data_IF_150455806541
#
_entry.id   IF_150455806541
#
_cell.length_a   1.000
_cell.length_b   1.000
_cell.length_c   1.000
_cell.angle_alpha   90.00
_cell.angle_beta   90.00
_cell.angle_gamma   90.00
#
_symmetry.space_group_name_H-M   'P 1'
#
loop_
_entity.id
_entity.type
_entity.pdbx_description
1 polymer ?
#
# COMPACT_ATOMS: atom_id res chain seq x y z
N UNK A 1 -37.64 -24.78 -48.70
CA UNK A 1 -36.63 -24.81 -48.14
C UNK A 1 -35.74 -23.37 -48.65
N UNK A 2 -34.86 -23.49 -48.01
CA UNK A 2 -33.95 -21.68 -47.57
C UNK A 2 -33.95 -20.74 -48.42
N UNK A 3 -34.52 -19.68 -48.08
CA UNK A 3 -33.56 -17.88 -48.39
C UNK A 3 -33.01 -17.66 -49.64
N UNK A 4 -33.03 -16.79 -49.94
CA UNK A 4 -32.03 -16.13 -51.17
C UNK A 4 -31.39 -14.84 -50.11
N UNK A 5 -30.05 -13.90 -50.22
CA UNK A 5 -30.00 -12.37 -50.29
C UNK A 5 -29.14 -12.13 -49.41
N UNK A 6 -28.09 -11.16 -49.81
CA UNK A 6 -27.56 -10.48 -49.67
C UNK A 6 -26.76 -10.35 -48.57
N UNK A 7 -25.11 -10.11 -48.94
CA UNK A 7 -23.83 -9.86 -48.20
C UNK A 7 -23.31 -8.44 -48.57
N UNK A 8 -23.49 -7.55 -47.52
CA UNK A 8 -22.89 -5.55 -48.01
C UNK A 8 -22.15 -5.78 -46.54
N UNK A 9 -21.06 -5.49 -46.81
CA UNK A 9 -20.13 -4.62 -45.49
C UNK A 9 -20.15 -4.87 -43.65
N UNK A 10 -19.46 -5.44 -43.21
CA UNK A 10 -18.77 -5.08 -41.60
C UNK A 10 -17.62 -5.57 -41.51
N UNK A 11 -16.30 -5.46 -41.90
CA UNK A 11 -15.43 -5.36 -41.01
C UNK A 11 -14.93 -5.12 -39.74
N UNK A 12 -15.73 -5.80 -38.54
CA UNK A 12 -15.15 -5.69 -36.93
C UNK A 12 -13.70 -6.01 -36.76
N UNK A 13 -13.25 -4.86 -36.63
CA UNK A 13 -11.98 -5.63 -35.77
C UNK A 13 -11.93 -5.79 -34.44
N UNK A 14 -11.47 -6.90 -33.69
CA UNK A 14 -11.57 -7.53 -32.47
C UNK A 14 -11.26 -6.15 -31.71
N UNK A 15 -12.01 -5.95 -31.08
CA UNK A 15 -11.83 -5.46 -29.05
C UNK A 15 -11.01 -6.27 -28.73
N UNK A 16 -10.00 -6.05 -28.51
CA UNK A 16 -8.88 -7.12 -27.53
C UNK A 16 -9.87 -6.21 -25.63
N UNK A 17 -10.55 -6.91 -25.34
CA UNK A 17 -10.55 -7.12 -23.97
C UNK A 17 -9.24 -6.17 -23.03
N UNK A 18 -9.16 -5.29 -22.73
CA UNK A 18 -8.25 -4.57 -22.10
C UNK A 18 -8.51 -5.51 -20.25
N UNK A 19 -7.17 -5.72 -19.86
CA UNK A 19 -6.81 -6.34 -18.70
C UNK A 19 -6.94 -4.96 -17.76
N UNK A 20 -7.93 -4.68 -17.32
CA UNK A 20 -7.73 -3.60 -15.92
C UNK A 20 -6.97 -4.47 -14.92
N UNK A 21 -5.58 -3.81 -15.06
CA UNK A 21 -4.41 -4.12 -13.92
C UNK A 21 -4.40 -2.82 -12.80
N UNK A 22 -5.00 -3.45 -11.38
CA UNK A 22 -5.14 -2.49 -10.59
C UNK A 22 -3.34 -1.84 -10.52
N UNK A 23 -3.84 -0.45 -10.59
CA UNK A 23 -2.89 0.55 -10.46
C UNK A 23 -2.15 0.92 -8.59
N UNK A 24 -1.37 0.75 -8.27
CA UNK A 24 -0.55 1.67 -6.71
C UNK A 24 0.96 0.82 -6.61
N UNK A 25 1.36 1.74 -6.58
CA UNK A 25 2.91 2.31 -6.15
C UNK A 25 3.68 0.96 -5.41
N UNK A 26 5.05 0.54 -4.92
CA UNK A 26 6.21 0.80 -4.02
C UNK A 26 7.42 1.05 -4.72
N UNK A 27 8.07 0.99 -4.10
CA UNK A 27 9.59 0.82 -4.68
C UNK A 27 10.90 2.17 -5.25
N UNK A 28 11.57 2.88 -4.87
CA UNK A 28 12.80 3.27 -5.12
C UNK A 28 13.68 2.30 -5.58
N UNK A 29 13.76 1.88 -6.78
CA UNK A 29 14.65 0.70 -7.61
C UNK A 29 15.79 1.29 -8.21
N UNK A 30 17.08 0.83 -7.93
CA UNK A 30 18.35 1.36 -8.35
C UNK A 30 18.46 0.30 -9.12
N UNK A 31 18.05 0.52 -10.46
CA UNK A 31 18.45 0.06 -11.65
C UNK A 31 20.07 -0.20 -12.13
N UNK A 32 21.00 -1.27 -11.93
CA UNK A 32 22.03 -1.03 -12.65
C UNK A 32 21.76 -2.09 -13.80
N UNK A 33 22.51 -1.73 -15.11
CA UNK A 33 22.36 -2.18 -16.18
C UNK A 33 23.41 -2.93 -16.38
N UNK A 34 23.39 -4.40 -16.49
CA UNK A 34 24.49 -5.17 -16.71
C UNK A 34 25.14 -5.30 -18.43
N UNK A 35 25.78 -4.97 -18.65
CA UNK A 35 26.85 -5.51 -19.43
C UNK A 35 27.50 -6.75 -19.67
N UNK A 36 27.33 -7.51 -20.74
CA UNK A 36 28.23 -8.74 -20.89
C UNK A 36 29.71 -8.94 -20.82
N UNK A 37 30.24 -9.52 -20.31
CA UNK A 37 31.46 -11.01 -21.13
C UNK A 37 31.54 -11.58 -19.95
N UNK A 38 31.94 -12.70 -19.83
CA UNK A 38 32.27 -13.96 -19.59
C UNK A 38 32.99 -13.98 -18.16
N UNK A 39 32.97 -15.22 -17.14
CA UNK A 39 33.32 -16.05 -15.62
C UNK A 39 34.24 -16.88 -16.18
N UNK A 40 35.14 -17.98 -15.23
CA UNK A 40 35.18 -17.80 -13.99
C UNK A 40 36.16 -17.85 -13.16
N UNK A 41 36.24 -17.54 -11.76
CA UNK A 41 35.81 -18.16 -11.05
C UNK A 41 35.85 -18.05 -9.21
N UNK A 42 34.86 -18.04 -8.64
CA UNK A 42 34.89 -18.36 -7.55
C UNK A 42 35.67 -17.13 -5.99
N UNK A 43 34.23 -16.24 -6.18
CA UNK A 43 33.91 -15.81 -4.52
C UNK A 43 32.73 -16.01 -4.26
N UNK A 44 32.24 -16.61 -3.05
CA UNK A 44 30.44 -16.61 -3.00
C UNK A 44 30.11 -15.49 -3.11
N UNK A 45 29.12 -14.24 -4.11
CA UNK A 45 28.78 -13.64 -4.45
C UNK A 45 27.30 -13.80 -3.62
N UNK A 46 27.98 -12.78 -2.39
CA UNK A 46 26.80 -12.32 -1.41
C UNK A 46 25.29 -12.15 -2.41
N UNK A 47 25.05 -12.17 -2.87
CA UNK A 47 23.33 -11.67 -3.78
C UNK A 47 22.64 -11.21 -2.13
N UNK A 48 22.58 -9.98 -2.01
CA UNK A 48 21.71 -8.90 -0.73
C UNK A 48 20.65 -9.54 -1.64
N UNK A 49 20.32 -10.43 -1.41
CA UNK A 49 18.47 -10.75 -1.53
C UNK A 49 17.77 -10.79 -0.66
N UNK A 50 16.93 -9.77 0.22
CA UNK A 50 16.19 -9.22 1.06
C UNK A 50 16.76 -8.32 1.74
N UNK A 51 16.36 -7.29 1.72
CA UNK A 51 16.33 -6.18 2.39
C UNK A 51 15.11 -4.80 3.15
N UNK A 52 13.73 -5.90 2.74
CA UNK A 52 13.08 -5.74 3.15
C UNK A 52 12.68 -6.37 4.52
N UNK A 53 12.66 -5.75 5.40
CA UNK A 53 11.76 -6.22 6.95
C UNK A 53 12.55 -5.50 8.16
N UNK A 54 13.24 -4.15 8.22
CA UNK A 54 13.37 -3.26 9.55
C UNK A 54 12.62 -2.07 9.32
N UNK A 55 11.65 -1.87 10.50
CA UNK A 55 11.60 -0.18 10.32
C UNK A 55 12.07 0.59 10.02
N UNK A 56 11.78 1.61 9.38
CA UNK A 56 12.74 3.15 9.43
C UNK A 56 12.56 3.79 10.68
N UNK A 57 13.58 3.94 11.54
CA UNK A 57 13.45 4.59 13.06
C UNK A 57 14.22 6.00 12.50
N UNK A 58 13.12 7.03 13.44
CA UNK A 58 13.71 8.18 13.28
C UNK A 58 14.48 8.43 14.57
N UNK A 59 15.47 8.65 14.81
CA UNK A 59 16.05 9.21 15.34
C UNK A 59 16.55 10.52 15.77
N UNK A 60 16.43 11.09 17.06
CA UNK A 60 16.40 12.47 17.34
C UNK A 60 17.81 12.64 17.43
N UNK A 61 17.86 14.54 17.11
CA UNK A 61 19.50 14.72 17.47
C UNK A 61 19.13 15.98 18.13
N UNK A 62 20.27 15.64 19.02
CA UNK A 62 20.27 17.18 20.03
C UNK A 62 20.95 18.05 20.24
N UNK A 63 20.82 18.86 18.75
CA UNK A 63 21.04 20.14 18.41
C UNK A 63 22.40 20.43 18.35
N UNK A 64 23.97 19.04 18.07
CA UNK A 64 24.63 19.32 17.85
C UNK A 64 25.15 19.71 16.06
N UNK A 65 24.25 19.97 15.78
CA UNK A 65 24.35 20.43 14.05
C UNK A 65 23.22 20.68 13.85
N UNK A 66 22.91 21.13 12.14
CA UNK A 66 21.51 21.45 11.97
C UNK A 66 21.02 20.38 11.05
N UNK A 67 21.02 19.29 11.67
CA UNK A 67 20.41 18.09 11.46
C UNK A 67 19.53 17.44 12.97
N UNK A 68 17.68 17.68 12.66
CA UNK A 68 16.81 17.34 13.39
C UNK A 68 16.81 15.85 13.80
N UNK A 69 16.88 15.26 12.66
CA UNK A 69 16.72 13.51 12.76
C UNK A 69 17.11 13.20 11.39
N UNK A 70 18.06 11.82 12.03
CA UNK A 70 18.60 10.89 11.19
C UNK A 70 17.59 9.13 10.90
N UNK A 71 17.90 8.91 9.68
CA UNK A 71 17.20 7.52 9.32
C UNK A 71 17.89 6.45 8.76
N UNK A 72 18.06 5.92 8.86
CA UNK A 72 18.76 4.66 8.19
C UNK A 72 18.01 4.04 7.30
N UNK A 73 18.29 4.17 6.20
CA UNK A 73 17.71 3.40 5.56
C UNK A 73 18.99 2.57 4.73
N UNK A 74 18.80 1.31 3.48
CA UNK A 74 19.14 0.79 2.76
C UNK A 74 19.42 0.95 1.55
N UNK A 75 19.98 1.64 0.52
CA UNK A 75 21.50 1.91 0.80
C UNK A 75 21.69 3.01 1.57
N UNK A 76 21.34 3.95 2.13
CA UNK A 76 21.51 5.07 2.69
C UNK A 76 21.00 5.98 3.72
N UNK A 77 21.84 6.88 4.57
CA UNK A 77 21.45 7.63 5.79
C UNK A 77 20.60 9.03 4.96
N UNK A 78 19.11 8.73 5.91
CA UNK A 78 19.14 10.09 5.66
C UNK A 78 18.99 10.93 6.82
N UNK A 79 19.26 12.38 6.86
CA UNK A 79 19.13 13.02 7.53
C UNK A 79 18.08 14.73 6.99
N UNK A 80 17.56 15.02 8.00
CA UNK A 80 16.39 15.56 7.99
C UNK A 80 16.61 17.31 9.01
N UNK A 81 16.58 18.25 8.05
CA UNK A 81 16.82 19.36 8.39
C UNK A 81 15.84 20.59 8.45
N UNK A 82 15.59 21.32 8.66
CA UNK A 82 14.58 22.49 8.76
C UNK A 82 14.03 23.08 7.37
N UNK A 83 14.96 22.71 6.34
CA UNK A 83 14.77 22.70 4.99
C UNK A 83 15.04 21.84 3.77
N UNK A 84 15.28 21.20 4.59
CA UNK A 84 15.69 19.78 3.01
C UNK A 84 16.06 18.55 3.75
N UNK A 85 15.49 17.55 3.29
CA UNK A 85 16.11 16.37 3.46
C UNK A 85 17.89 15.59 2.63
N UNK A 86 18.85 15.46 3.84
CA UNK A 86 19.92 15.14 2.52
C UNK A 86 19.83 13.48 2.32
N UNK A 87 20.40 13.00 1.53
CA UNK A 87 20.53 11.69 1.33
C UNK A 87 21.87 11.26 1.09
N UNK A 88 22.29 10.62 1.96
CA UNK A 88 23.92 9.92 1.64
C UNK A 88 23.72 8.68 1.02
N UNK A 89 23.85 8.49 -0.27
CA UNK A 89 24.25 7.14 -1.17
C UNK A 89 25.64 6.51 -0.52
N UNK A 90 26.17 5.14 -1.09
CA UNK A 90 27.32 4.81 -1.11
C UNK A 90 28.20 5.33 -1.72
N UNK A 91 27.79 6.15 -3.09
CA UNK A 91 28.95 7.03 -4.25
C UNK A 91 28.76 7.98 -4.21
N UNK A 92 27.51 8.75 -3.54
CA UNK A 92 27.09 10.16 -4.23
C UNK A 92 26.04 10.35 -3.17
N UNK A 93 25.83 11.73 -3.25
CA UNK A 93 24.76 12.62 -2.03
C UNK A 93 23.68 13.12 -3.11
N UNK A 94 22.25 13.36 -2.35
CA UNK A 94 21.33 14.03 -2.98
C UNK A 94 20.67 14.81 -1.62
N UNK A 95 19.99 16.20 -2.24
CA UNK A 95 19.38 16.96 -1.11
C UNK A 95 18.26 17.31 -2.01
N UNK A 96 17.39 16.43 -0.82
CA UNK A 96 15.91 17.43 -1.36
C UNK A 96 15.41 18.84 -0.61
N UNK A 97 15.63 19.24 -1.85
CA UNK A 97 15.20 21.16 -1.07
C UNK A 97 13.90 21.55 -0.76
N UNK A 98 12.91 22.18 0.30
CA UNK A 98 11.79 22.53 -0.36
C UNK A 98 11.80 23.92 -0.22
N UNK A 99 11.03 24.30 -1.55
CA UNK A 99 11.41 25.40 -2.13
C UNK A 99 9.82 26.65 -1.45
N UNK A 100 10.39 27.94 -1.49
CA UNK A 100 9.15 28.88 -1.08
C UNK A 100 8.71 28.46 0.57
N UNK A 101 9.09 27.99 1.36
CA UNK A 101 9.04 27.67 2.64
C UNK A 101 9.32 29.02 3.14
N UNK A 102 8.75 29.42 4.25
CA UNK A 102 8.53 30.72 5.14
C UNK A 102 9.83 30.59 6.54
N UNK A 103 11.19 30.63 6.65
CA UNK A 103 11.69 30.44 7.37
C UNK A 103 12.47 28.91 7.94
N UNK A 104 13.09 29.06 9.45
CA UNK A 104 12.91 27.61 9.83
C UNK A 104 11.73 26.62 10.32
N UNK A 105 11.29 25.74 9.42
CA UNK A 105 9.98 24.78 9.56
C UNK A 105 10.29 24.15 10.74
N UNK A 106 8.92 23.97 11.89
CA UNK A 106 9.04 23.16 12.64
C UNK A 106 9.25 21.59 12.33
N UNK A 107 9.90 20.89 12.81
CA UNK A 107 10.20 19.65 12.89
C UNK A 107 9.88 18.64 14.39
N UNK A 108 9.07 17.47 13.99
CA UNK A 108 8.26 17.18 15.53
C UNK A 108 8.66 15.52 15.22
N UNK A 109 8.54 14.94 16.04
CA UNK A 109 8.53 12.71 15.83
C UNK A 109 7.20 12.76 16.79
N UNK A 110 6.51 11.50 15.75
CA UNK A 110 5.42 11.19 16.33
C UNK A 110 5.34 9.62 16.00
N UNK A 111 5.02 8.49 17.01
CA UNK A 111 5.04 7.62 17.21
C UNK A 111 6.10 6.53 18.03
N UNK A 112 6.64 7.66 19.20
CA UNK A 112 8.00 7.38 19.99
C UNK A 112 7.80 5.83 20.06
N UNK A 113 8.84 5.09 19.95
CA UNK A 113 9.11 3.93 19.90
C UNK A 113 10.27 3.48 21.18
N UNK A 114 9.75 1.83 21.72
CA UNK A 114 10.23 1.57 22.63
C UNK A 114 12.13 1.90 22.94
N UNK A 115 12.43 1.62 21.55
CA UNK A 115 13.88 1.76 20.93
C UNK A 115 14.77 2.91 21.33
N UNK A 116 15.85 2.72 21.81
CA UNK A 116 16.96 3.68 22.28
C UNK A 116 18.31 4.03 21.90
N UNK A 117 18.60 4.93 21.12
CA UNK A 117 19.83 4.76 20.21
C UNK A 117 21.02 5.36 21.34
N UNK A 118 22.02 5.23 21.24
CA UNK A 118 23.17 5.82 21.85
C UNK A 118 24.58 5.72 20.57
N UNK A 119 24.76 7.15 20.45
CA UNK A 119 26.26 7.68 19.74
C UNK A 119 27.41 8.03 20.63
N UNK A 120 28.57 7.17 20.43
CA UNK A 120 30.04 7.36 21.27
C UNK A 120 30.77 7.95 20.22
N UNK A 121 31.29 8.82 19.53
CA UNK A 121 31.98 9.86 18.85
C UNK A 121 33.20 10.14 19.47
N UNK A 122 34.52 9.85 18.90
CA UNK A 122 35.54 10.72 19.43
C UNK A 122 35.61 9.75 21.13
N UNK A 123 36.62 10.80 21.29
CA UNK A 123 37.36 10.11 22.73
C UNK A 123 37.06 11.43 23.98
N UNK A 124 35.73 12.47 23.78
CA UNK A 124 35.50 13.27 24.37
C UNK A 124 33.87 12.52 24.94
N UNK A 125 33.51 12.59 26.22
CA UNK A 125 32.89 12.54 26.83
C UNK A 125 31.46 13.86 26.09
N UNK A 126 32.21 14.63 25.91
CA UNK A 126 30.94 15.49 25.77
C UNK A 126 29.97 15.63 24.27
N UNK A 127 30.76 14.68 23.69
CA UNK A 127 30.32 14.20 22.62
C UNK A 127 29.56 13.18 22.40
N UNK A 128 29.16 12.53 23.89
CA UNK A 128 28.35 10.97 23.79
C UNK A 128 27.12 11.63 23.55
N UNK A 129 25.85 10.81 22.85
CA UNK A 129 24.73 10.65 23.22
C UNK A 129 24.02 10.03 23.63
N UNK A 130 23.29 9.98 24.41
CA UNK A 130 22.52 8.57 25.01
C UNK A 130 20.71 9.07 25.39
N UNK A 131 20.39 7.58 25.10
CA UNK A 131 18.90 7.52 25.27
C UNK A 131 18.01 7.77 24.22
N UNK A 132 18.98 8.62 22.71
CA UNK A 132 17.94 9.28 22.15
C UNK A 132 16.62 8.28 21.51
N UNK A 133 15.75 9.97 20.96
CA UNK A 133 14.62 8.96 21.35
C UNK A 133 14.42 8.24 19.74
N UNK A 134 13.71 7.03 19.42
CA UNK A 134 13.22 6.74 17.90
C UNK A 134 11.52 6.78 18.01
N UNK A 135 11.41 7.42 16.70
CA UNK A 135 9.98 7.78 16.36
C UNK A 135 9.78 7.40 14.60
N UNK A 136 8.54 6.22 15.15
CA UNK A 136 7.99 5.88 13.62
C UNK A 136 7.51 7.05 12.66
N UNK A 137 7.59 8.31 12.52
CA UNK A 137 7.62 8.85 11.95
C UNK A 137 8.09 10.38 12.06
N UNK A 138 8.16 11.12 11.56
CA UNK A 138 8.44 13.01 11.66
C UNK A 138 7.54 13.97 10.61
N UNK A 139 7.03 15.09 11.40
CA UNK A 139 5.75 16.13 10.70
C UNK A 139 7.02 17.12 10.49
N UNK A 140 6.72 18.08 9.28
CA UNK A 140 6.95 18.89 8.98
C UNK A 140 6.06 19.65 9.19
N UNK A 141 5.78 20.66 9.83
CA UNK A 141 4.41 21.33 10.29
C UNK A 141 4.40 22.46 9.64
N UNK A 142 3.31 22.97 9.24
CA UNK A 142 3.20 24.38 7.96
C UNK A 142 4.56 24.45 7.73
N UNK A 143 5.13 23.16 6.86
CA UNK A 143 5.72 23.54 5.86
C UNK A 143 5.29 24.38 4.77
N UNK A 144 4.45 24.35 4.45
CA UNK A 144 3.72 25.45 3.39
C UNK A 144 2.49 26.03 4.07
N UNK A 145 2.62 27.58 3.98
CA UNK A 145 0.96 27.61 4.84
C UNK A 145 -0.70 26.74 4.67
N UNK A 146 -0.71 26.58 5.92
CA UNK A 146 -1.51 24.85 5.84
C UNK A 146 -1.44 23.74 5.41
N UNK A 147 -0.15 23.43 5.00
CA UNK A 147 0.32 22.08 4.48
C UNK A 147 1.61 21.46 5.48
N UNK A 148 0.89 20.90 5.99
CA UNK A 148 2.29 19.64 6.45
C UNK A 148 2.65 18.24 5.54
N UNK A 149 3.79 18.10 6.03
CA UNK A 149 4.30 17.38 5.37
C UNK A 149 4.98 16.08 6.30
N UNK A 150 4.36 15.26 6.40
CA UNK A 150 5.12 13.82 7.64
C UNK A 150 6.11 12.88 6.14
N UNK A 151 7.17 12.46 6.74
CA UNK A 151 7.50 11.51 6.63
C UNK A 151 7.82 10.01 7.48
N UNK A 152 7.20 9.14 7.24
CA UNK A 152 7.24 7.92 8.00
C UNK A 152 7.68 6.91 7.31
N UNK A 153 8.10 5.22 8.30
CA UNK A 153 8.94 4.47 7.79
C UNK A 153 8.19 2.98 7.50
N UNK A 154 7.26 2.87 6.26
CA UNK A 154 6.41 1.11 6.20
C UNK A 154 7.71 0.40 5.65
N UNK A 155 7.94 -0.39 5.83
CA UNK A 155 8.70 -1.42 5.20
C UNK A 155 10.16 -1.67 5.20
N UNK A 156 11.09 -0.37 5.70
CA UNK A 156 12.21 0.10 4.92
C UNK A 156 11.85 0.84 4.19
N UNK A 157 11.26 1.76 3.67
CA UNK A 157 10.79 2.76 2.48
C UNK A 157 10.47 3.88 2.87
N UNK A 158 11.15 4.86 2.99
CA UNK A 158 10.79 6.81 2.79
C UNK A 158 9.70 6.85 2.16
N UNK A 159 8.57 7.37 2.68
CA UNK A 159 7.38 8.15 2.02
C UNK A 159 7.60 9.50 2.72
N UNK A 160 6.47 10.69 1.73
CA UNK A 160 6.49 11.39 2.48
C UNK A 160 5.24 11.90 1.96
N UNK A 161 4.36 12.31 3.14
CA UNK A 161 2.55 12.38 2.74
C UNK A 161 2.34 13.90 3.14
N UNK A 162 1.71 15.07 1.91
CA UNK A 162 1.27 15.77 2.26
C UNK A 162 0.24 15.87 2.95
N UNK A 163 -0.02 16.77 3.96
CA UNK A 163 -1.84 17.03 4.60
C UNK A 163 -1.91 18.28 3.79
N UNK A 164 -2.80 18.73 2.95
CA UNK A 164 -3.37 20.01 2.55
C UNK A 164 -4.35 20.65 3.68
N UNK A 165 -4.24 21.50 4.33
CA UNK A 165 -5.66 21.77 4.99
C UNK A 165 -6.84 22.13 3.77
N UNK A 166 -8.23 22.53 4.90
CA UNK A 166 -9.20 22.89 4.27
C UNK A 166 -8.93 24.69 3.57
N UNK A 167 -8.72 24.75 2.50
CA UNK A 167 -8.65 26.22 1.58
C UNK A 167 -6.86 26.97 1.43
N UNK A 168 -6.30 25.54 2.35
CA UNK A 168 -5.24 25.37 1.89
C UNK A 168 -4.30 25.36 0.27
N UNK A 169 -3.31 25.94 -0.48
CA UNK A 169 -3.06 25.91 -2.00
C UNK A 169 -2.01 24.90 -2.05
N UNK A 170 -2.23 23.90 -2.75
CA UNK A 170 -0.90 22.45 -2.94
C UNK A 170 -0.12 23.03 -3.71
N UNK A 171 -0.55 24.22 -4.75
CA UNK A 171 0.66 24.38 -5.69
C UNK A 171 1.82 25.16 -5.08
N UNK A 172 1.69 25.44 -4.29
CA UNK A 172 2.40 26.36 -2.93
C UNK A 172 3.77 25.03 -2.88
N UNK A 173 3.12 23.66 -2.93
CA UNK A 173 4.03 23.10 -2.69
C UNK A 173 5.55 22.43 -3.65
N UNK A 174 6.78 22.77 -3.44
CA UNK A 174 7.52 22.80 -4.17
C UNK A 174 8.57 22.14 -3.60
N UNK A 175 9.61 21.53 -4.38
CA UNK A 175 11.00 21.44 -4.11
C UNK A 175 12.01 20.89 -5.39
N UNK A 176 13.39 20.86 -4.97
CA UNK A 176 14.27 20.56 -6.02
C UNK A 176 15.41 19.42 -5.25
N UNK A 177 15.57 18.80 -6.36
CA UNK A 177 16.55 17.16 -6.11
C UNK A 177 18.31 18.37 -6.12
N UNK A 178 18.58 18.74 -5.68
CA UNK A 178 20.52 19.22 -5.61
C UNK A 178 21.13 17.91 -5.73
N UNK A 179 21.83 18.00 -6.48
CA UNK A 179 22.86 16.95 -6.86
C UNK A 179 22.76 15.98 -8.01
N UNK A 180 21.02 16.08 -8.30
CA UNK A 180 20.68 15.58 -9.67
C UNK A 180 21.21 15.84 -10.98
N UNK A 181 21.67 15.28 -11.58
CA UNK A 181 22.00 15.50 -13.11
C UNK A 181 21.05 15.83 -14.25
N UNK A 182 19.87 15.14 -13.62
CA UNK A 182 18.66 15.34 -14.24
C UNK A 182 17.28 14.58 -13.66
N UNK A 183 16.25 15.20 -14.02
CA UNK A 183 15.27 15.46 -13.48
C UNK A 183 13.92 15.19 -14.68
N UNK A 184 13.46 13.64 -14.97
CA UNK A 184 12.31 13.42 -15.78
C UNK A 184 11.11 12.92 -15.53
N UNK A 185 9.60 13.75 -15.39
CA UNK A 185 8.72 12.46 -15.85
C UNK A 185 8.81 11.60 -16.68
N UNK A 186 8.43 10.34 -16.94
CA UNK A 186 7.91 9.39 -17.35
C UNK A 186 6.52 9.55 -18.11
N UNK A 187 6.51 9.73 -19.67
CA UNK A 187 5.40 10.22 -20.01
C UNK A 187 4.26 9.18 -19.98
N UNK A 188 5.02 7.87 -20.08
CA UNK A 188 3.81 6.84 -20.04
C UNK A 188 3.37 6.30 -18.51
N UNK A 189 4.33 5.91 -17.42
CA UNK A 189 4.06 5.90 -16.03
C UNK A 189 3.78 7.12 -15.46
N UNK A 190 4.05 8.17 -15.68
CA UNK A 190 4.01 9.22 -14.83
C UNK A 190 4.57 9.55 -13.78
N UNK A 191 5.61 8.60 -13.71
CA UNK A 191 7.18 8.22 -12.46
C UNK A 191 7.83 9.10 -12.77
N UNK A 192 8.90 9.55 -11.51
CA UNK A 192 9.65 10.80 -11.49
C UNK A 192 11.24 10.07 -11.59
N UNK A 193 11.47 10.15 -12.82
CA UNK A 193 13.01 9.54 -12.90
C UNK A 193 14.52 10.31 -12.28
N UNK A 194 14.73 11.00 -11.57
CA UNK A 194 16.09 11.15 -10.59
C UNK A 194 17.34 10.85 -11.07
N UNK A 195 17.90 11.27 -12.37
CA UNK A 195 19.29 10.89 -12.17
C UNK A 195 20.50 11.14 -11.50
N UNK A 196 20.85 10.85 -10.90
CA UNK A 196 21.97 11.07 -9.39
C UNK A 196 23.47 11.20 -10.12
N UNK A 197 23.50 9.96 -10.88
CA UNK A 197 25.03 9.74 -11.67
C UNK A 197 24.83 8.50 -13.09
N UNK A 198 25.39 8.60 -13.83
CA UNK A 198 25.61 7.96 -15.24
C UNK A 198 24.60 6.80 -14.79
N UNK A 199 24.99 6.02 -13.56
CA UNK A 199 24.00 4.36 -13.56
C UNK A 199 23.15 4.50 -12.46
N UNK A 200 23.03 5.56 -11.72
CA UNK A 200 22.11 5.68 -10.81
C UNK A 200 21.01 6.86 -11.13
N UNK A 201 19.98 6.14 -11.29
CA UNK A 201 18.82 7.14 -11.23
C UNK A 201 17.89 6.31 -10.45
N UNK A 202 17.10 7.43 -9.62
CA UNK A 202 16.03 7.25 -8.70
C UNK A 202 14.95 7.25 -8.99
N UNK A 203 14.02 6.63 -8.61
CA UNK A 203 12.20 6.63 -9.17
C UNK A 203 11.82 6.71 -7.86
N UNK A 204 10.61 8.14 -8.35
CA UNK A 204 9.50 8.11 -7.50
C UNK A 204 8.41 7.68 -8.82
N UNK A 205 7.22 7.08 -8.08
CA UNK A 205 6.14 6.75 -8.47
C UNK A 205 4.99 8.04 -8.77
N UNK A 206 4.45 8.16 -9.93
CA UNK A 206 3.34 8.77 -10.11
C UNK A 206 2.56 8.93 -8.90
N UNK A 207 2.47 10.41 -8.41
CA UNK A 207 1.61 10.78 -7.21
C UNK A 207 0.17 10.13 -7.24
N UNK A 208 -0.30 9.90 -5.97
CA UNK A 208 -1.78 9.51 -6.38
C UNK A 208 -2.77 10.67 -5.02
N UNK A 209 -3.36 11.50 -5.16
CA UNK A 209 -4.23 11.95 -3.99
C UNK A 209 -5.79 11.64 -4.03
N UNK A 210 -6.16 11.77 -2.41
CA UNK A 210 -7.80 11.64 -2.38
C UNK A 210 -7.85 12.88 -0.76
N UNK A 211 -9.67 12.83 -1.29
CA UNK A 211 -10.45 13.44 -0.22
C UNK A 211 -10.75 12.03 0.24
N UNK A 212 -11.30 12.30 1.63
CA UNK A 212 -12.23 11.24 2.82
C UNK A 212 -13.57 11.73 2.77
N UNK A 213 -14.42 10.99 2.17
CA UNK A 213 -15.78 11.33 1.55
C UNK A 213 -16.96 10.14 2.20
N UNK A 214 -17.21 10.71 3.42
CA UNK A 214 -18.69 10.10 4.14
C UNK A 214 -17.94 8.37 4.53
N UNK A 215 -16.42 8.81 4.88
CA UNK A 215 -15.35 7.28 5.14
C UNK A 215 -14.75 6.68 4.48
N UNK A 216 -14.79 6.85 3.04
CA UNK A 216 -14.09 6.23 1.52
C UNK A 216 -13.17 7.47 1.16
N UNK A 217 -12.12 6.74 0.35
CA UNK A 217 -11.55 7.62 0.04
C UNK A 217 -11.95 7.75 -1.91
N UNK A 218 -12.07 9.20 -1.78
CA UNK A 218 -12.36 9.59 -3.19
C UNK A 218 -11.41 10.04 -4.06
N UNK A 219 -10.93 9.68 -4.56
CA UNK A 219 -9.25 9.77 -5.93
C UNK A 219 -9.55 11.21 -6.43
N UNK A 220 -8.61 12.04 -6.46
CA UNK A 220 -8.22 13.01 -6.95
C UNK A 220 -7.18 12.90 -7.92
N UNK A 221 -7.66 13.50 -9.37
CA UNK A 221 -6.32 13.17 -10.15
C UNK A 221 -5.30 14.48 -9.75
N UNK A 222 -3.83 14.08 -10.15
CA UNK A 222 -2.58 14.56 -9.99
C UNK A 222 -1.58 13.49 -10.70
N UNK A 223 -0.52 14.65 -10.80
CA UNK A 223 0.61 14.54 -11.35
C UNK A 223 1.25 16.06 -11.23
N UNK A 224 2.84 15.17 -11.09
CA UNK A 224 3.94 16.19 -11.30
C UNK A 224 3.47 17.09 -11.86
N UNK A 225 4.63 18.08 -11.58
CA UNK A 225 4.34 19.37 -12.50
C UNK A 225 6.04 19.78 -12.65
N UNK A 226 6.94 19.71 -13.34
CA UNK A 226 7.97 19.79 -13.68
C UNK A 226 8.04 21.53 -14.17
N UNK A 227 9.18 22.11 -12.87
CA UNK A 227 9.00 23.96 -14.10
C UNK A 227 10.37 24.20 -13.46
N UNK A 228 11.32 24.26 -14.80
CA UNK A 228 12.78 24.43 -14.57
C UNK A 228 13.32 22.84 -13.81
N UNK A 229 14.11 23.52 -12.52
CA UNK A 229 14.35 22.39 -11.61
C UNK A 229 13.60 22.04 -10.43
N UNK A 230 12.36 23.14 -10.48
CA UNK A 230 11.49 22.75 -9.53
C UNK A 230 10.68 21.64 -9.81
N UNK A 231 10.20 20.89 -8.74
CA UNK A 231 8.91 19.92 -8.78
C UNK A 231 7.89 20.70 -7.86
N UNK A 232 6.60 20.30 -8.38
CA UNK A 232 5.34 20.48 -7.59
C UNK A 232 4.38 19.20 -7.97
N UNK A 233 3.26 19.90 -8.13
CA UNK A 233 1.66 18.80 -8.46
C UNK A 233 1.12 19.95 -9.27
N UNK A 234 0.00 18.87 -10.21
CA UNK A 234 -1.17 19.72 -10.65
C UNK A 234 -2.07 18.73 -10.36
N UNK A 235 -3.08 19.45 -9.56
CA UNK A 235 -3.96 18.52 -8.69
C UNK A 235 -5.29 19.26 -9.25
N UNK A 236 -5.88 17.80 -9.71
CA UNK A 236 -7.55 18.22 -10.69
C UNK A 236 -8.32 18.66 -9.58
N UNK A 237 -9.26 18.93 -10.16
CA UNK A 237 -10.62 19.67 -9.22
C UNK A 237 -11.23 18.57 -8.09
N UNK A 238 -11.22 19.54 -6.89
CA UNK A 238 -11.27 19.18 -5.34
C UNK A 238 -12.16 20.14 -4.78
N UNK A 239 -12.88 19.58 -3.47
CA UNK A 239 -13.55 19.97 -2.78
C UNK A 239 -12.74 20.76 -1.66
N UNK A 240 -12.81 21.88 -1.88
CA UNK A 240 -11.65 22.87 -0.56
C UNK A 240 -11.95 22.94 0.21
N UNK A 241 -13.22 22.76 0.48
CA UNK A 241 -13.76 22.76 2.01
C UNK A 241 -13.42 21.50 3.10
N UNK A 242 -12.48 20.53 2.48
CA UNK A 242 -12.03 18.48 3.12
C UNK A 242 -10.21 18.87 2.75
N UNK A 243 -9.54 18.17 3.84
CA UNK A 243 -8.47 17.90 3.63
C UNK A 243 -7.98 17.31 2.43
N UNK A 244 -7.01 17.48 1.86
CA UNK A 244 -6.13 16.97 0.37
C UNK A 244 -4.98 16.19 0.89
N UNK A 245 -5.30 14.69 0.64
CA UNK A 245 -4.34 14.09 1.19
C UNK A 245 -3.43 13.59 0.13
N UNK A 246 -2.13 13.96 -0.44
CA UNK A 246 -1.18 13.58 -1.51
C UNK A 246 -0.15 12.89 -1.13
N UNK A 247 0.00 11.56 -1.84
CA UNK A 247 1.02 10.89 -2.43
C UNK A 247 1.21 10.11 -0.58
N UNK A 248 0.23 9.44 0.08
CA UNK A 248 0.16 8.65 1.29
C UNK A 248 1.09 7.26 1.28
N UNK A 249 1.20 7.04 2.01
CA UNK A 249 2.75 5.90 2.65
C UNK A 249 1.43 4.61 2.46
N UNK A 250 1.96 3.46 1.23
CA UNK A 250 0.69 2.42 1.71
C UNK A 250 1.17 1.50 2.83
N UNK A 251 0.33 1.51 3.46
CA UNK A 251 0.58 0.99 4.86
C UNK A 251 0.81 -0.64 4.25
N UNK A 252 0.16 -1.31 3.76
CA UNK A 252 0.87 -2.45 3.32
C UNK A 252 -0.19 -2.83 1.93
N UNK A 253 0.04 -3.96 0.92
CA UNK A 253 -0.59 -4.41 0.06
C UNK A 253 -0.11 -6.10 0.33
N UNK A 254 -0.84 -6.93 -0.27
CA UNK A 254 -0.40 -8.14 -0.35
C UNK A 254 -1.39 -9.01 -1.26
N UNK A 255 -1.03 -10.18 -1.84
CA UNK A 255 -2.02 -11.01 -2.29
C UNK A 255 -3.17 -12.20 -1.38
N UNK A 256 -4.09 -12.63 -1.55
CA UNK A 256 -4.91 -13.57 -0.79
C UNK A 256 -5.60 -14.34 -1.75
N UNK A 257 -5.02 -15.72 -2.11
CA UNK A 257 -5.28 -16.57 -3.25
C UNK A 257 -3.97 -17.93 -2.77
N UNK A 258 -4.43 -18.29 -3.70
CA UNK A 258 -3.79 -19.83 -3.56
C UNK A 258 -3.38 -20.44 -4.81
N UNK A 259 -3.51 -21.57 -5.31
CA UNK A 259 -2.63 -22.27 -6.83
C UNK A 259 -3.46 -22.19 -7.75
N UNK A 260 -4.84 -21.84 -7.65
CA UNK A 260 -5.34 -21.23 -8.70
C UNK A 260 -6.27 -19.76 -8.53
N UNK A 261 -7.32 -19.53 -9.44
CA UNK A 261 -8.30 -18.49 -9.42
C UNK A 261 -8.85 -18.30 -8.11
N UNK A 262 -8.82 -17.19 -7.98
CA UNK A 262 -9.59 -16.85 -6.88
C UNK A 262 -9.83 -15.26 -6.78
N UNK A 263 -11.19 -15.38 -6.31
CA UNK A 263 -11.64 -13.71 -6.11
C UNK A 263 -12.55 -12.80 -5.20
N UNK A 264 -12.27 -11.85 -4.89
CA UNK A 264 -12.48 -11.42 -3.67
C UNK A 264 -14.00 -10.44 -4.03
N UNK A 265 -15.12 -10.85 -3.32
CA UNK A 265 -16.41 -10.62 -3.59
C UNK A 265 -16.74 -9.16 -2.76
N UNK A 266 -16.73 -9.17 -1.57
CA UNK A 266 -16.83 -8.17 -0.47
C UNK A 266 -15.94 -7.94 0.58
N UNK A 267 -15.73 -6.66 1.41
CA UNK A 267 -14.55 -7.01 2.21
C UNK A 267 -15.55 -5.97 3.33
N UNK A 268 -15.34 -6.48 4.84
CA UNK A 268 -15.79 -5.67 5.77
C UNK A 268 -14.91 -5.32 7.06
N UNK A 269 -15.09 -3.82 8.10
CA UNK A 269 -13.74 -3.76 8.71
C UNK A 269 -14.97 -3.74 10.53
N UNK A 270 -14.35 -4.38 11.32
CA UNK A 270 -14.46 -3.75 12.52
C UNK A 270 -14.23 -2.39 13.71
N UNK A 271 -14.56 -2.63 14.79
CA UNK A 271 -14.11 -1.42 15.22
C UNK A 271 -12.44 -1.60 15.83
N UNK A 272 -11.69 -2.43 15.72
CA UNK A 272 -10.23 -2.58 16.09
C UNK A 272 -9.65 -2.55 14.84
N UNK A 273 -10.66 -2.39 13.89
CA UNK A 273 -9.71 -1.93 12.38
C UNK A 273 -8.56 -3.36 12.00
N UNK A 274 -9.71 -4.66 12.48
CA UNK A 274 -9.26 -6.02 11.59
C UNK A 274 -9.73 -5.68 9.99
N UNK A 275 -9.65 -6.58 8.87
CA UNK A 275 -10.11 -6.97 7.67
C UNK A 275 -10.44 -7.99 7.69
N UNK A 276 -12.23 -7.99 6.70
CA UNK A 276 -12.74 -9.84 6.64
C UNK A 276 -13.04 -9.70 5.23
N UNK A 277 -12.47 -10.41 4.52
CA UNK A 277 -12.76 -10.56 2.85
C UNK A 277 -13.45 -11.70 2.79
N UNK A 278 -14.45 -11.92 2.38
CA UNK A 278 -15.35 -12.82 1.43
C UNK A 278 -14.97 -13.04 -0.38
N UNK A 279 -14.85 -14.07 -0.54
CA UNK A 279 -14.81 -14.26 -1.66
C UNK A 279 -14.86 -15.73 -2.22
N UNK A 280 -14.95 -16.54 -3.62
CA UNK A 280 -14.52 -17.32 -3.77
C UNK A 280 -12.85 -18.19 -4.52
N UNK A 281 -12.60 -19.09 -3.89
CA UNK A 281 -11.69 -19.99 -4.50
C UNK A 281 -12.02 -21.16 -5.21
N UNK A 282 -11.47 -21.40 -6.44
CA UNK A 282 -10.64 -22.56 -6.81
C UNK A 282 -9.57 -23.56 -6.35
N UNK A 283 -9.02 -22.51 -5.15
CA UNK A 283 -7.63 -22.77 -4.97
C UNK A 283 -7.68 -24.56 -4.09
N UNK A 284 -7.24 -25.29 -4.00
CA UNK A 284 -6.65 -26.15 -3.16
C UNK A 284 -6.00 -26.07 -2.19
N UNK A 285 -4.99 -24.98 -1.77
CA UNK A 285 -4.18 -24.50 -1.00
C UNK A 285 -4.39 -23.00 -0.43
N UNK A 286 -5.39 -22.71 -0.21
CA UNK A 286 -6.03 -21.16 -0.11
C UNK A 286 -5.77 -20.63 1.37
N UNK A 287 -4.27 -19.54 1.49
CA UNK A 287 -3.55 -19.09 3.07
C UNK A 287 -4.76 -19.41 4.37
N UNK A 288 -4.14 -19.51 5.10
CA UNK A 288 -4.44 -19.35 6.77
C UNK A 288 -5.62 -20.48 6.75
N UNK A 289 -5.79 -21.42 5.96
CA UNK A 289 -6.89 -22.80 5.88
C UNK A 289 -5.88 -24.12 6.18
N UNK A 290 -6.62 -24.74 6.67
CA UNK A 290 -6.06 -26.00 6.55
C UNK A 290 -6.18 -27.35 5.47
N UNK A 291 -6.78 -26.89 4.49
CA UNK A 291 -7.36 -27.40 3.32
C UNK A 291 -7.89 -26.28 2.34
N UNK A 292 -8.50 -26.71 1.40
CA UNK A 292 -8.68 -26.26 0.06
C UNK A 292 -10.04 -26.43 -0.14
N UNK A 293 -10.67 -25.81 -1.57
CA UNK A 293 -11.82 -26.53 -2.26
C UNK A 293 -12.25 -27.42 -2.45
N UNK A 294 -13.38 -27.86 -1.40
CA UNK A 294 -13.96 -29.04 -1.62
C UNK A 294 -15.11 -29.58 -3.02
N UNK A 295 -15.20 -28.77 -4.29
CA UNK A 295 -16.34 -28.60 -4.81
C UNK A 295 -15.73 -28.48 -6.47
N UNK A 296 -16.89 -27.06 -6.79
CA UNK A 296 -15.86 -26.58 -8.03
C UNK A 296 -15.48 -24.99 -7.73
N UNK A 297 -16.02 -24.60 -6.55
CA UNK A 297 -15.56 -23.28 -5.89
C UNK A 297 -16.60 -23.28 -4.77
N UNK A 298 -15.49 -22.84 -3.92
CA UNK A 298 -15.92 -22.60 -2.42
C UNK A 298 -16.08 -20.80 -1.82
N UNK A 299 -16.73 -20.94 -1.09
CA UNK A 299 -16.08 -19.52 -0.39
C UNK A 299 -15.35 -19.33 0.46
N UNK A 300 -14.88 -17.87 0.70
CA UNK A 300 -13.79 -17.99 1.92
C UNK A 300 -14.48 -16.80 2.67
N UNK A 301 -14.44 -16.65 3.87
CA UNK A 301 -13.96 -15.62 4.93
C UNK A 301 -12.75 -15.75 5.60
N UNK A 302 -11.73 -14.91 5.29
CA UNK A 302 -10.46 -14.35 5.82
C UNK A 302 -10.86 -13.13 6.69
N UNK A 303 -10.11 -13.03 7.69
CA UNK A 303 -9.59 -11.84 9.20
C UNK A 303 -8.40 -11.99 8.95
N UNK A 304 -7.99 -10.84 8.90
CA UNK A 304 -6.45 -10.06 8.73
C UNK A 304 -6.44 -8.87 10.06
N UNK A 305 -5.25 -8.90 10.36
CA UNK A 305 -5.00 -8.17 11.70
C UNK A 305 -5.07 -6.40 11.16
N UNK A 306 -5.40 -5.58 11.94
CA UNK A 306 -5.13 -3.92 11.32
C UNK A 306 -4.01 -3.55 10.71
N UNK A 307 -2.89 -4.49 11.38
CA UNK A 307 -1.65 -3.82 10.48
C UNK A 307 -1.61 -4.59 9.21
N UNK A 308 -2.69 -5.79 8.42
CA UNK A 308 -2.24 -6.60 7.29
C UNK A 308 -1.13 -7.55 7.41
N UNK A 309 -0.47 -7.58 8.45
CA UNK A 309 0.20 -7.95 8.40
C UNK A 309 0.16 -10.07 8.88
N UNK A 310 -0.95 -10.28 9.03
CA UNK A 310 -1.12 -11.65 9.54
C UNK A 310 -2.69 -11.85 9.05
N UNK A 311 -2.74 -13.01 8.81
CA UNK A 311 -4.28 -13.80 8.83
C UNK A 311 -4.14 -14.40 10.44
N UNK A 312 -5.62 -13.67 10.42
CA UNK A 312 -5.80 -14.59 12.07
C UNK A 312 -6.85 -15.81 11.61
N UNK A 313 -7.32 -15.86 10.88
CA UNK A 313 -8.06 -17.05 10.42
C UNK A 313 -8.25 -17.32 9.09
N UNK A 314 -8.56 -18.31 7.86
CA UNK A 314 -9.59 -18.35 7.20
C UNK A 314 -10.47 -19.75 7.27
N UNK A 315 -11.99 -19.10 6.98
CA UNK A 315 -13.00 -20.43 6.83
C UNK A 315 -13.67 -20.38 5.78
N UNK A 316 -13.07 -22.20 4.80
CA UNK A 316 -13.79 -22.45 3.39
C UNK A 316 -14.99 -22.86 3.82
N UNK A 317 -15.78 -22.24 3.10
CA UNK A 317 -17.39 -23.43 3.40
C UNK A 317 -18.12 -23.63 1.86
N UNK A 318 -18.31 -24.77 1.81
CA UNK A 318 -19.03 -25.33 0.31
C UNK A 318 -18.70 -26.86 0.37
N UNK A 319 -19.57 -27.01 -0.48
CA UNK A 319 -19.77 -28.76 -0.68
C UNK A 319 -19.28 -29.21 -1.82
N UNK A 320 -20.56 -30.41 -2.88
CA UNK A 320 -20.17 -30.58 -4.21
C UNK A 320 -19.95 -29.62 -5.40
N UNK A 321 -20.86 -28.83 -5.10
CA UNK A 321 -21.12 -27.55 -6.33
C UNK A 321 -20.13 -26.26 -6.06
N UNK A 322 -20.99 -25.16 -6.43
CA UNK A 322 -20.42 -23.81 -6.67
C UNK A 322 -20.91 -23.38 -5.52
N UNK A 323 -20.31 -22.33 -4.74
CA UNK A 323 -20.63 -22.00 -3.30
C UNK A 323 -19.96 -20.08 -3.72
N UNK A 324 -20.89 -19.47 -4.01
CA UNK A 324 -20.56 -17.72 -4.09
C UNK A 324 -21.17 -17.19 -2.76
N UNK A 325 -20.11 -16.28 -2.12
CA UNK A 325 -20.67 -15.27 -1.74
C UNK A 325 -21.15 -14.00 -2.30
N UNK A 326 -22.31 -13.67 -1.88
CA UNK A 326 -22.90 -11.86 -2.61
C UNK A 326 -22.22 -10.65 -1.61
N UNK A 327 -22.21 -11.27 -0.13
CA UNK A 327 -21.75 -9.52 0.87
C UNK A 327 -21.71 -10.06 2.13
N UNK A 328 -20.85 -9.26 3.37
CA UNK A 328 -20.14 -9.63 4.35
C UNK A 328 -21.06 -8.67 5.09
N UNK A 329 -20.96 -8.95 6.48
CA UNK A 329 -21.26 -7.96 7.78
C UNK A 329 -21.10 -8.15 8.78
N UNK A 330 -19.82 -7.42 9.18
CA UNK A 330 -19.44 -7.66 10.55
C UNK A 330 -19.74 -6.61 11.82
N UNK A 331 -19.94 -6.67 13.19
CA UNK A 331 -20.42 -5.96 13.92
C UNK A 331 -19.10 -5.44 15.11
N UNK A 332 -19.34 -3.91 15.42
CA UNK A 332 -18.36 -3.58 15.90
C UNK A 332 -17.10 -4.67 16.90
N UNK A 333 -17.30 -5.09 17.47
CA UNK A 333 -16.74 -5.98 18.21
C UNK A 333 -16.45 -7.28 17.77
N UNK A 334 -16.46 -7.49 16.28
CA UNK A 334 -16.01 -8.58 15.24
C UNK A 334 -16.51 -9.93 15.52
N UNK A 335 -17.64 -10.05 16.51
CA UNK A 335 -18.15 -11.55 17.30
C UNK A 335 -19.07 -12.18 16.39
N UNK A 336 -19.48 -11.09 15.63
CA UNK A 336 -20.72 -11.62 14.63
C UNK A 336 -20.60 -10.81 13.59
N UNK A 337 -20.41 -12.35 12.27
CA UNK A 337 -20.03 -12.50 11.35
C UNK A 337 -20.78 -12.64 10.25
N UNK A 338 -21.60 -11.97 9.21
CA UNK A 338 -23.02 -12.93 8.74
C UNK A 338 -22.42 -12.41 7.07
N UNK A 339 -22.47 -14.08 6.29
CA UNK A 339 -22.41 -13.96 5.25
C UNK A 339 -23.58 -14.27 4.56
N UNK A 340 -24.01 -14.17 2.99
CA UNK A 340 -25.33 -13.89 2.05
C UNK A 340 -24.30 -14.54 0.89
N UNK A 341 -24.97 -15.66 0.37
CA UNK A 341 -24.78 -16.06 -1.20
C UNK A 341 -25.71 -16.73 -1.68
N UNK A 342 -24.74 -17.72 -2.75
CA UNK A 342 -25.68 -18.83 -3.18
C UNK A 342 -25.05 -19.98 -3.74
N UNK A 343 -25.64 -21.00 -3.20
CA UNK A 343 -25.16 -22.50 -3.19
C UNK A 343 -25.81 -23.16 -4.61
N UNK A 344 -24.76 -23.91 -5.34
CA UNK A 344 -25.49 -25.41 -5.97
C UNK A 344 -25.42 -26.68 -5.22
N UNK A 345 -24.83 -26.66 -4.13
CA UNK A 345 -24.11 -27.71 -3.74
C UNK A 345 -25.23 -28.55 -2.82
N UNK A 346 -24.89 -29.50 -2.96
CA UNK A 346 -26.81 -30.47 -2.10
C UNK A 346 -25.96 -30.79 -0.27
N UNK A 347 -24.88 -30.41 -0.47
CA UNK A 347 -24.59 -30.79 1.29
C UNK A 347 -23.67 -30.00 1.59
N UNK A 348 -23.91 -28.48 1.50
CA UNK A 348 -23.52 -27.55 1.99
C UNK A 348 -23.52 -27.13 3.54
N UNK A 349 -22.29 -27.04 4.44
CA UNK A 349 -21.94 -26.66 5.80
C UNK A 349 -23.52 -26.49 6.28
N UNK A 350 -24.19 -26.56 6.63
CA UNK A 350 -25.48 -26.91 7.58
C UNK A 350 -25.16 -26.68 9.26
N UNK A 351 -25.64 -25.94 9.90
CA UNK A 351 -25.50 -25.08 11.53
C UNK A 351 -26.68 -24.58 11.60
N UNK A 352 -27.73 -25.65 12.72
CA UNK A 352 -28.91 -25.43 13.19
C UNK A 352 -29.64 -24.29 12.05
N UNK A 353 -30.23 -25.08 11.04
CA UNK A 353 -30.62 -24.60 9.69
C UNK A 353 -32.06 -24.41 9.78
N UNK A 354 -32.70 -22.92 9.34
CA UNK A 354 -34.24 -22.83 8.85
C UNK A 354 -34.72 -23.87 7.81
N UNK A 355 -33.83 -23.90 6.74
CA UNK A 355 -34.32 -24.54 6.10
C UNK A 355 -32.45 -25.69 5.93
N UNK A 356 -33.31 -26.80 5.95
CA UNK A 356 -31.74 -27.96 6.15
C UNK A 356 -31.19 -28.57 4.58
N UNK A 357 -32.31 -28.68 3.66
CA UNK A 357 -31.93 -29.30 2.71
C UNK A 357 -32.39 -28.20 1.51
N UNK A 358 -31.62 -28.24 0.45
CA UNK A 358 -31.63 -27.79 -0.91
C UNK A 358 -33.09 -27.75 -1.85
N UNK A 359 -33.85 -27.01 -1.74
CA UNK A 359 -35.20 -26.92 -2.37
C UNK A 359 -34.93 -26.54 -3.58
N UNK A 360 -33.82 -26.57 -5.00
CA UNK A 360 -33.54 -26.04 -6.33
C UNK A 360 -32.48 -26.56 -6.19
N UNK A 361 -32.19 -26.15 -7.84
CA UNK A 361 -31.04 -26.38 -8.61
C UNK A 361 -29.79 -24.98 -7.84
N UNK A 362 -30.09 -24.55 -7.19
CA UNK A 362 -29.41 -23.15 -7.02
C UNK A 362 -30.53 -22.51 -5.83
N UNK A 363 -29.91 -22.43 -4.40
CA UNK A 363 -30.23 -22.05 -3.40
C UNK A 363 -29.72 -20.68 -2.78
N UNK A 364 -30.41 -19.57 -2.28
CA UNK A 364 -29.58 -18.49 -1.10
C UNK A 364 -29.31 -19.51 0.02
N UNK A 365 -28.13 -19.02 0.53
CA UNK A 365 -27.77 -19.36 1.68
C UNK A 365 -27.49 -17.79 2.50
N UNK A 366 -27.69 -17.94 4.04
CA UNK A 366 -27.42 -17.46 4.92
C UNK A 366 -26.39 -17.90 6.03
N UNK A 367 -25.41 -17.81 6.59
CA UNK A 367 -24.31 -18.00 7.11
C UNK A 367 -24.10 -17.09 8.51
N UNK A 368 -23.57 -17.64 9.48
CA UNK A 368 -23.00 -16.80 10.54
C UNK A 368 -21.70 -17.33 11.03
N UNK A 369 -20.62 -16.51 11.03
CA UNK A 369 -19.28 -17.08 11.78
C UNK A 369 -19.35 -16.33 13.68
N UNK A 370 -18.65 -16.87 14.32
CA UNK A 370 -18.28 -16.65 15.31
C UNK A 370 -16.40 -15.42 15.44
N UNK A 371 -16.27 -15.02 16.33
CA UNK A 371 -15.04 -14.31 16.28
C UNK A 371 -13.80 -14.76 16.05
N UNK A 372 -13.90 -15.90 16.14
CA UNK A 372 -12.47 -17.42 15.83
C UNK A 372 -12.85 -17.68 14.21
N UNK A 373 -13.79 -17.66 13.74
CA UNK A 373 -14.43 -17.73 12.42
C UNK A 373 -14.72 -19.26 12.16
N UNK A 374 -15.75 -19.52 13.33
CA UNK A 374 -16.06 -21.15 13.27
C UNK A 374 -17.95 -20.73 13.11
N UNK A 375 -18.33 -21.69 12.18
CA UNK A 375 -19.60 -21.69 11.66
C UNK A 375 -20.79 -22.10 12.58
N UNK A 376 -21.77 -20.56 13.14
CA UNK A 376 -22.16 -20.75 14.22
C UNK A 376 -23.95 -20.85 13.96
N UNK A 377 -23.96 -20.44 12.51
CA UNK A 377 -25.44 -20.27 11.64
C UNK A 377 -24.99 -20.73 10.37
N UNK A 378 -25.78 -21.54 9.84
CA UNK A 378 -26.38 -21.51 8.37
C UNK A 378 -27.45 -22.27 7.68
N UNK A 379 -28.18 -22.02 6.92
CA UNK A 379 -29.70 -22.50 6.70
C UNK A 379 -29.44 -22.26 4.91
N UNK A 380 -29.80 -23.21 4.16
CA UNK A 380 -30.59 -22.04 2.57
C UNK A 380 -31.95 -21.18 2.95
N UNK A 381 -31.93 -20.97 2.14
CA UNK A 381 -32.60 -19.74 1.85
C UNK A 381 -33.39 -20.24 -0.03
N UNK A 382 -33.78 -20.87 -0.16
CA UNK A 382 -34.77 -20.51 -1.69
C UNK A 382 -36.28 -21.84 -1.39
#
# INVERSE_FOLDING_TARGET
MFYPSHLTHASTAKKGSGLLLPLALLALALLLRNGRFATPDNAPRATIQNIGGFPLAFVSEEGQTDVLFTAYSRPGTLAFMHDSVQIALPTTSLAVTFVGQQGATAVSGTGLLPGKVHEYRGSANDRWQNSLATYNAITYSDLYPGIDLTYDGSEGLLKGTYTVAPGADPALIRWQYAGATAVNRDPDSGDLHITVAPDVTLIEKAPIAYQMVNGRQQPIPIQYDLHGDEIGFIVGAYDGERPLIIDPTLIYSSFLGGNSDDGAKDVAIDASGNIYVTGSTYSTSFPGSGGGNAGYTDLFVTKINAAGTAILYTTLLGGNGTDEPGGIAVNDNGSQIWVVGSTTSSNFPMQNPFQPDNGGGVDAFILQLGSNGTLAFSSYYG
#
